data_IF_512253357240
#
_entry.id   IF_512253357240
#
_cell.length_a   1.000
_cell.length_b   1.000
_cell.length_c   1.000
_cell.angle_alpha   90.00
_cell.angle_beta   90.00
_cell.angle_gamma   90.00
#
_symmetry.space_group_name_H-M   'P 1'
#
loop_
_entity.id
_entity.type
_entity.pdbx_description
1 polymer ?
#
# COMPACT_ATOMS: atom_id res chain seq x y z
N UNK A 1 18.30 12.17 19.81
CA UNK A 1 17.26 11.90 18.53
C UNK A 1 17.00 13.77 17.58
N UNK A 2 17.50 13.75 15.90
CA UNK A 2 17.43 14.69 15.67
C UNK A 2 16.60 14.72 14.27
N UNK A 3 15.79 16.01 14.14
CA UNK A 3 14.87 16.21 12.97
C UNK A 3 15.00 17.85 12.88
N UNK A 4 14.50 17.93 11.60
CA UNK A 4 14.51 19.19 10.56
C UNK A 4 12.64 19.14 10.60
N UNK A 5 11.94 20.75 10.35
CA UNK A 5 11.02 20.74 9.88
C UNK A 5 10.58 22.18 9.22
N UNK A 6 10.75 21.84 7.81
CA UNK A 6 10.71 23.10 7.13
C UNK A 6 9.12 23.68 6.98
N UNK A 7 8.65 24.87 6.97
CA UNK A 7 7.92 25.25 6.58
C UNK A 7 7.13 26.55 5.90
N UNK A 8 6.17 27.18 5.36
CA UNK A 8 6.24 28.42 4.71
C UNK A 8 5.48 28.92 5.34
N UNK A 9 5.47 30.27 5.78
CA UNK A 9 4.40 30.92 6.77
C UNK A 9 3.60 32.26 5.66
N UNK A 10 2.14 32.69 6.00
CA UNK A 10 1.45 33.35 5.18
C UNK A 10 0.68 32.66 4.08
N UNK A 11 0.83 31.42 3.70
CA UNK A 11 0.67 30.82 2.44
C UNK A 11 -1.21 31.13 3.21
N UNK A 12 -1.89 31.37 2.02
CA UNK A 12 -3.51 31.43 1.62
C UNK A 12 -3.90 29.82 0.96
N UNK A 13 -4.21 29.08 1.63
CA UNK A 13 -5.14 28.12 1.42
C UNK A 13 -6.63 27.52 1.31
N UNK A 14 -7.42 27.71 0.06
CA UNK A 14 -8.80 27.39 0.01
C UNK A 14 -9.29 26.46 1.65
N UNK A 15 -10.05 26.56 1.88
CA UNK A 15 -10.70 25.68 3.38
C UNK A 15 -10.86 24.12 3.06
N UNK A 16 -10.78 23.96 1.45
CA UNK A 16 -11.04 22.45 1.14
C UNK A 16 -9.83 21.75 0.28
N UNK A 17 -8.37 22.60 0.44
CA UNK A 17 -7.27 21.93 0.81
C UNK A 17 -6.54 20.77 1.21
N UNK A 18 -6.24 20.02 -0.02
CA UNK A 18 -5.39 18.27 0.76
C UNK A 18 -4.30 18.86 1.33
N UNK A 19 -4.87 17.81 2.63
CA UNK A 19 -3.76 18.01 3.41
C UNK A 19 -2.98 16.23 3.21
N UNK A 20 -1.97 16.00 3.95
CA UNK A 20 -1.55 15.12 3.78
C UNK A 20 -1.62 14.10 4.81
N UNK A 21 -2.28 12.43 4.77
CA UNK A 21 -2.56 11.68 5.73
C UNK A 21 -1.92 10.60 5.01
N UNK A 22 -1.48 9.69 6.40
CA UNK A 22 -0.28 8.68 6.40
C UNK A 22 -1.12 7.32 7.34
N UNK A 23 -1.58 6.66 6.37
CA UNK A 23 -1.97 5.29 7.54
C UNK A 23 -0.63 4.18 7.21
N UNK A 24 0.15 3.29 8.49
CA UNK A 24 0.27 2.02 8.98
C UNK A 24 -0.40 1.38 9.31
N UNK A 25 -0.42 0.29 8.38
CA UNK A 25 -1.03 -0.93 8.55
C UNK A 25 -0.31 -1.93 8.38
N UNK A 26 -0.68 -3.54 9.32
CA UNK A 26 -0.27 -5.03 9.23
C UNK A 26 -1.01 -5.55 9.57
N UNK A 27 -0.76 -6.61 8.23
CA UNK A 27 -1.56 -8.00 8.82
C UNK A 27 -0.74 -9.24 8.57
N UNK A 28 -0.41 -10.20 9.98
CA UNK A 28 0.87 -11.31 10.20
C UNK A 28 -0.22 -12.37 10.74
N UNK A 29 -0.41 -13.32 9.89
CA UNK A 29 -0.27 -13.37 8.44
C UNK A 29 -1.65 -12.59 8.08
N UNK A 30 -1.92 -12.11 6.39
CA UNK A 30 -2.85 -12.20 5.75
C UNK A 30 -3.87 -12.85 5.82
N UNK A 31 -4.79 -12.32 6.16
CA UNK A 31 -6.29 -13.30 5.96
C UNK A 31 -6.75 -13.86 4.22
N UNK A 32 -6.58 -15.46 4.15
CA UNK A 32 -7.05 -16.07 3.04
C UNK A 32 -8.31 -15.57 2.42
N UNK A 33 -8.29 -15.15 1.06
CA UNK A 33 -9.44 -14.75 0.29
C UNK A 33 -9.71 -13.36 0.93
N UNK A 34 -9.20 -12.42 1.66
CA UNK A 34 -9.35 -11.34 1.69
C UNK A 34 -7.91 -10.48 1.35
N UNK A 35 -8.44 -9.62 0.49
CA UNK A 35 -7.36 -8.48 0.34
C UNK A 35 -6.80 -8.05 0.70
N UNK A 36 -5.56 -7.00 0.99
CA UNK A 36 -4.77 -6.40 2.04
C UNK A 36 -5.66 -4.77 1.65
N UNK A 37 -5.99 -4.24 2.72
CA UNK A 37 -6.36 -2.83 2.66
C UNK A 37 -4.74 -1.86 2.68
N UNK A 38 -4.68 -1.33 1.15
CA UNK A 38 -3.41 -0.08 1.31
C UNK A 38 -4.25 0.80 1.47
N UNK A 39 -5.30 1.64 1.29
CA UNK A 39 -6.20 2.31 1.75
C UNK A 39 -7.83 2.09 2.12
N UNK A 40 -8.45 2.16 3.62
CA UNK A 40 -9.67 1.85 4.11
C UNK A 40 -10.38 2.54 2.98
N UNK A 41 -11.78 2.48 2.58
CA UNK A 41 -12.70 3.51 2.04
C UNK A 41 -12.96 4.82 2.50
N UNK A 42 -12.20 5.78 2.23
CA UNK A 42 -12.23 7.14 2.20
C UNK A 42 -13.86 7.35 1.49
N UNK A 43 -14.17 8.50 2.25
CA UNK A 43 -15.43 8.88 1.92
C UNK A 43 -15.61 10.80 0.99
N UNK A 44 -14.35 11.08 0.90
CA UNK A 44 -14.36 12.65 0.22
C UNK A 44 -13.55 12.52 -0.89
N UNK A 45 -13.83 13.82 -1.49
CA UNK A 45 -12.93 13.51 -2.99
C UNK A 45 -10.96 13.30 -2.01
N UNK A 46 -10.29 12.71 -3.06
CA UNK A 46 -9.20 12.60 -2.74
C UNK A 46 -8.40 12.00 -3.80
N UNK A 47 -6.86 12.51 -3.34
CA UNK A 47 -5.69 11.79 -4.61
C UNK A 47 -4.73 10.90 -3.46
N UNK A 48 -5.01 9.62 -4.02
CA UNK A 48 -3.92 8.96 -3.42
C UNK A 48 -2.36 9.19 -4.27
N UNK A 49 -1.34 9.12 -3.04
CA UNK A 49 -0.21 9.30 -4.06
C UNK A 49 1.50 8.27 -3.57
N UNK A 50 0.65 7.29 -3.04
CA UNK A 50 1.28 6.25 -3.17
C UNK A 50 1.65 5.29 -1.66
N UNK A 51 2.33 4.54 -1.82
CA UNK A 51 2.47 3.26 -0.97
C UNK A 51 3.88 3.04 -0.37
N UNK A 52 4.10 2.63 0.56
CA UNK A 52 5.61 2.14 0.58
C UNK A 52 4.83 0.42 0.86
N UNK A 53 5.59 -0.74 0.63
CA UNK A 53 4.73 -1.97 0.41
C UNK A 53 5.55 -3.15 1.37
N UNK A 54 5.65 -3.64 2.25
CA UNK A 54 6.34 -4.49 3.01
C UNK A 54 5.64 -5.81 2.89
N UNK A 55 6.97 -7.05 2.59
CA UNK A 55 6.41 -8.37 2.79
C UNK A 55 7.41 -9.28 3.36
N UNK A 56 7.06 -10.03 4.21
CA UNK A 56 7.83 -10.89 4.90
C UNK A 56 7.05 -12.11 4.16
N UNK A 57 7.72 -12.87 2.85
CA UNK A 57 7.09 -13.85 2.62
C UNK A 57 7.28 -15.13 3.21
N UNK A 58 6.43 -16.04 4.05
CA UNK A 58 6.08 -16.97 5.01
C UNK A 58 6.45 -18.32 4.31
N UNK A 59 6.50 -18.07 2.59
CA UNK A 59 6.63 -19.29 2.02
C UNK A 59 7.58 -19.41 0.78
N UNK A 60 8.89 -19.43 1.40
CA UNK A 60 10.15 -19.17 0.23
C UNK A 60 10.08 -19.67 -0.58
N UNK A 61 9.31 -21.11 -1.14
CA UNK A 61 9.76 -21.96 -2.22
C UNK A 61 8.48 -21.57 -3.39
N UNK A 62 7.69 -20.80 -3.07
CA UNK A 62 7.05 -20.36 -3.82
C UNK A 62 6.86 -18.39 -3.87
N UNK A 63 6.67 -18.33 -5.39
CA UNK A 63 6.34 -16.49 -5.47
C UNK A 63 5.03 -15.84 -4.90
N UNK A 64 5.29 -14.82 -4.53
CA UNK A 64 4.39 -14.41 -3.84
C UNK A 64 3.50 -13.30 -4.49
N UNK A 65 3.95 -12.66 -5.40
CA UNK A 65 3.56 -11.21 -6.25
C UNK A 65 2.43 -11.86 -7.17
N UNK A 66 1.38 -12.39 -7.33
CA UNK A 66 1.10 -12.29 -8.89
C UNK A 66 -0.03 -11.73 -8.28
N UNK A 67 -0.84 -11.12 -7.12
CA UNK A 67 -1.86 -10.44 -6.69
C UNK A 67 -1.89 -9.01 -7.49
N UNK A 68 -2.97 -8.87 -8.05
CA UNK A 68 -3.34 -7.79 -8.27
C UNK A 68 -3.60 -6.28 -7.61
N UNK A 69 -3.18 -5.23 -8.07
CA UNK A 69 -3.55 -4.13 -6.56
C UNK A 69 -5.56 -3.80 -7.70
N UNK A 70 -6.33 -3.48 -6.51
CA UNK A 70 -7.78 -2.91 -7.09
C UNK A 70 -8.09 -1.78 -6.76
N UNK A 71 -8.50 -0.99 -7.02
CA UNK A 71 -9.21 0.65 -6.83
C UNK A 71 -10.19 1.08 -7.01
N UNK A 72 -11.13 0.72 -6.19
CA UNK A 72 -12.69 0.59 -6.12
C UNK A 72 -12.71 2.85 -5.97
N UNK A 73 -13.73 3.21 -7.30
CA UNK A 73 -13.90 4.96 -6.97
C UNK A 73 -15.14 5.07 -6.89
N UNK A 74 -15.90 6.31 -6.44
CA UNK A 74 -16.71 6.69 -6.88
C UNK A 74 -18.04 6.13 -6.75
N UNK A 75 -18.24 4.87 -6.45
CA UNK A 75 -19.56 3.90 -5.81
C UNK A 75 -19.25 2.43 -6.79
N UNK A 76 -18.05 2.32 -6.94
CA UNK A 76 -17.35 0.51 -7.56
C UNK A 76 -17.55 -0.03 -6.10
N UNK A 77 -18.38 -1.00 -6.49
CA UNK A 77 -18.74 -2.43 -5.64
C UNK A 77 -17.76 -3.73 -5.46
N UNK A 78 -18.72 -4.13 -6.76
CA UNK A 78 -18.10 -5.66 -7.44
C UNK A 78 -17.04 -5.63 -8.49
N UNK A 79 -16.47 -4.45 -9.01
CA UNK A 79 -15.70 -4.21 -9.74
C UNK A 79 -14.58 -3.33 -9.51
N UNK A 80 -13.27 -2.79 -10.01
CA UNK A 80 -12.67 -1.98 -9.53
C UNK A 80 -12.36 -1.14 -10.81
N UNK A 81 -12.53 0.28 -10.80
CA UNK A 81 -11.84 1.05 -11.88
C UNK A 81 -10.97 1.24 -12.11
N UNK A 82 -9.98 0.39 -11.47
CA UNK A 82 -8.16 0.27 -11.77
C UNK A 82 -8.00 -1.19 -11.08
N UNK A 83 -7.66 -2.33 -12.62
CA UNK A 83 -7.09 -3.21 -12.01
C UNK A 83 -5.36 -3.51 -12.22
N UNK A 84 -4.63 -4.16 -11.45
CA UNK A 84 -3.45 -4.32 -12.45
C UNK A 84 -3.31 -5.80 -12.21
N UNK A 85 -2.13 -6.29 -12.91
CA UNK A 85 -1.79 -7.51 -13.12
C UNK A 85 -0.58 -8.60 -12.08
N UNK A 86 -0.11 -7.80 -11.42
CA UNK A 86 0.68 -8.67 -10.69
C UNK A 86 1.28 -6.94 -9.23
N UNK A 87 1.41 -7.93 -8.19
CA UNK A 87 2.26 -6.65 -6.68
C UNK A 87 3.67 -6.60 -7.39
N UNK A 88 4.26 -7.46 -8.79
CA UNK A 88 5.13 -6.46 -9.26
C UNK A 88 5.12 -5.60 -10.09
N UNK A 89 4.35 -6.34 -10.83
CA UNK A 89 3.35 -5.31 -11.99
C UNK A 89 3.63 -3.60 -11.90
N UNK A 90 2.88 -3.63 -10.64
CA UNK A 90 2.11 -2.47 -9.75
C UNK A 90 3.31 -1.71 -9.67
N UNK A 91 4.18 -1.95 -9.48
CA UNK A 91 5.67 -1.35 -8.52
C UNK A 91 6.93 -0.95 -10.20
N UNK A 92 6.01 -1.42 -11.35
CA UNK A 92 7.11 -1.38 -12.54
C UNK A 92 8.03 -2.28 -12.96
N UNK A 93 7.74 -3.49 -12.00
CA UNK A 93 9.02 -4.16 -12.61
C UNK A 93 8.24 -5.18 -13.29
N UNK A 94 8.87 -6.82 -13.44
CA UNK A 94 8.09 -7.95 -14.48
C UNK A 94 9.40 -8.92 -14.15
N UNK A 95 8.42 -10.48 -14.04
CA UNK A 95 9.28 -11.26 -13.96
C UNK A 95 9.79 -11.66 -12.84
N UNK A 96 9.08 -11.57 -11.63
CA UNK A 96 9.06 -10.97 -10.29
C UNK A 96 9.98 -9.98 -10.00
N UNK A 97 10.25 -9.46 -8.51
CA UNK A 97 10.78 -8.65 -7.61
C UNK A 97 12.44 -8.51 -8.27
N UNK A 98 13.03 -7.63 -8.50
CA UNK A 98 14.34 -6.86 -8.86
C UNK A 98 14.27 -5.66 -7.57
N UNK A 99 15.45 -5.76 -7.02
CA UNK A 99 16.25 -4.76 -6.01
C UNK A 99 16.41 -3.47 -6.46
N UNK A 100 15.49 -2.50 -7.39
CA UNK A 100 16.20 -1.40 -8.06
C UNK A 100 14.81 -0.52 -7.19
N UNK A 101 15.36 0.50 -6.48
CA UNK A 101 14.95 1.91 -5.65
C UNK A 101 14.99 2.92 -6.86
N UNK A 102 14.08 2.78 -7.81
CA UNK A 102 13.77 3.90 -8.69
C UNK A 102 13.45 4.97 -7.90
N UNK A 103 13.34 6.25 -8.76
CA UNK A 103 12.81 7.58 -8.08
C UNK A 103 11.06 7.73 -7.64
N UNK A 104 10.72 6.94 -8.81
CA UNK A 104 8.74 6.57 -7.96
C UNK A 104 8.00 5.42 -7.88
N UNK A 105 9.05 4.46 -8.34
CA UNK A 105 8.42 3.26 -8.13
C UNK A 105 9.74 2.12 -7.56
N UNK A 106 9.83 0.99 -7.13
CA UNK A 106 10.43 -0.34 -8.07
C UNK A 106 10.64 -0.60 -6.22
N UNK A 107 11.22 -1.31 -5.74
CA UNK A 107 11.88 -2.25 -4.82
C UNK A 107 13.26 -1.73 -3.95
N UNK A 108 13.45 -1.49 -2.39
CA UNK A 108 14.00 -0.94 -2.02
C UNK A 108 14.99 -2.04 -0.91
N UNK A 109 14.37 -2.82 -0.90
CA UNK A 109 14.94 -4.23 -0.12
C UNK A 109 14.59 -5.45 -0.80
N UNK A 110 15.20 -6.69 -1.17
CA UNK A 110 14.93 -7.89 -1.65
C UNK A 110 16.00 -8.62 -0.94
N UNK A 111 15.46 -8.70 0.94
CA UNK A 111 16.94 -9.81 1.28
C UNK A 111 16.34 -10.90 2.18
N UNK A 112 16.52 -12.12 1.97
CA UNK A 112 15.92 -13.39 2.95
C UNK A 112 14.38 -13.15 3.36
N UNK A 113 13.75 -13.51 2.44
CA UNK A 113 12.39 -12.92 2.48
C UNK A 113 11.81 -11.53 2.62
N UNK A 114 12.48 -10.94 2.87
CA UNK A 114 11.83 -9.61 3.28
C UNK A 114 12.06 -8.68 2.35
N UNK A 115 10.71 -8.07 1.78
CA UNK A 115 10.73 -7.30 0.49
C UNK A 115 9.98 -6.20 0.68
N UNK A 116 10.71 -4.80 0.41
CA UNK A 116 10.42 -3.06 0.37
C UNK A 116 10.03 -2.97 -0.61
N UNK A 117 8.96 -2.67 -0.81
CA UNK A 117 8.72 -2.15 -2.42
C UNK A 117 7.68 -0.88 -2.60
N UNK A 118 7.82 0.14 -3.79
CA UNK A 118 6.84 1.49 -3.15
C UNK A 118 6.56 1.74 -4.96
N UNK A 119 5.62 2.07 -4.84
CA UNK A 119 5.06 2.82 -5.80
C UNK A 119 4.46 4.67 -5.33
N UNK A 120 4.97 5.65 -5.89
CA UNK A 120 4.77 7.31 -5.86
C UNK A 120 3.72 7.58 -7.16
N UNK A 121 2.71 7.99 -7.18
CA UNK A 121 1.50 8.24 -8.36
C UNK A 121 1.86 9.72 -8.08
N UNK A 122 3.03 10.09 -7.97
CA UNK A 122 3.16 11.58 -8.03
C UNK A 122 2.93 12.21 -9.63
N UNK A 123 3.43 11.82 -10.88
CA UNK A 123 3.25 12.40 -11.64
C UNK A 123 1.83 11.26 -12.39
N UNK A 124 1.50 10.54 -12.00
CA UNK A 124 0.30 9.55 -12.13
C UNK A 124 -0.70 8.95 -11.07
N UNK A 125 -1.21 10.49 -10.76
CA UNK A 125 -2.58 10.16 -9.82
C UNK A 125 -3.56 9.31 -9.51
N UNK A 126 -3.79 8.91 -8.19
CA UNK A 126 -5.30 8.08 -8.67
C UNK A 126 -6.04 9.14 -7.56
N UNK A 127 -7.29 9.70 -8.43
CA UNK A 127 -7.85 10.54 -7.82
C UNK A 127 -9.31 10.36 -7.81
N UNK A 128 -10.46 10.71 -6.65
CA UNK A 128 -11.54 10.75 -6.90
C UNK A 128 -12.53 11.19 -6.24
N UNK A 129 -14.31 11.89 -6.70
CA UNK A 129 -14.74 12.60 -6.51
C UNK A 129 -15.25 12.37 -4.61
N UNK A 130 -16.17 11.34 -4.87
CA UNK A 130 -16.79 10.97 -3.62
C UNK A 130 -16.14 9.88 -2.34
N UNK A 131 -15.59 8.78 -3.18
CA UNK A 131 -15.24 7.73 -2.32
C UNK A 131 -13.92 6.61 -3.05
N UNK A 132 -13.30 6.32 -2.32
CA UNK A 132 -12.11 5.47 -2.35
C UNK A 132 -11.36 4.39 -1.78
N UNK A 133 -11.38 3.16 -2.10
CA UNK A 133 -10.88 2.03 -1.69
C UNK A 133 -10.12 1.60 -2.29
N UNK A 134 -9.11 1.45 -1.93
CA UNK A 134 -7.58 0.17 -2.61
C UNK A 134 -6.96 -0.64 -1.90
N UNK A 135 -6.95 -1.86 -2.58
CA UNK A 135 -6.84 -3.36 -1.81
C UNK A 135 -5.45 -3.52 -2.88
N UNK A 136 -5.35 -4.63 -1.98
CA UNK A 136 -3.66 -5.34 -3.11
C UNK A 136 -3.91 -7.06 -3.13
N UNK A 137 -3.83 -8.15 -4.05
CA UNK A 137 -4.25 -9.50 -3.36
C UNK A 137 -3.16 -9.92 -3.31
N UNK A 138 -3.30 -10.86 -2.50
CA UNK A 138 -2.09 -12.13 -2.05
C UNK A 138 -2.94 -13.42 -3.00
N UNK A 139 -1.91 -13.58 -3.93
CA UNK A 139 -1.74 -14.80 -4.46
C UNK A 139 -0.44 -14.94 -5.22
N UNK A 140 -0.41 -16.15 -4.73
CA UNK A 140 1.32 -17.12 -5.28
C UNK A 140 1.32 -17.75 -6.64
N UNK A 141 2.18 -18.03 -7.38
CA UNK A 141 2.66 -19.02 -8.16
C UNK A 141 2.93 -20.39 -7.55
N UNK A 142 2.51 -21.26 -7.68
CA UNK A 142 3.04 -22.65 -7.51
C UNK A 142 2.33 -23.74 -7.81
N UNK A 143 3.01 -24.48 -9.02
CA UNK A 143 1.79 -25.20 -10.15
C UNK A 143 1.23 -24.21 -10.67
N UNK A 144 0.41 -22.79 -10.76
CA UNK A 144 -0.68 -22.31 -10.77
C UNK A 144 -0.92 -21.09 -10.30
N UNK A 145 -2.03 -20.21 -10.60
CA UNK A 145 -2.24 -19.48 -9.40
C UNK A 145 -2.63 -19.97 -8.05
N UNK A 146 -2.38 -19.45 -6.91
CA UNK A 146 -2.71 -20.18 -5.69
C UNK A 146 -2.99 -18.73 -4.62
N UNK A 147 -3.94 -19.26 -3.90
CA UNK A 147 -3.84 -18.64 -2.79
C UNK A 147 -2.59 -18.61 -1.45
N UNK A 148 -2.73 -17.39 -0.94
CA UNK A 148 -1.00 -17.26 -0.02
C UNK A 148 -1.79 -16.39 1.22
N UNK A 149 -1.17 -16.55 1.87
CA UNK A 149 -1.14 -15.67 3.22
C UNK A 149 0.29 -15.38 3.92
N UNK A 150 1.06 -14.18 4.28
CA UNK A 150 2.07 -13.71 4.17
C UNK A 150 2.04 -12.63 5.13
N UNK A 151 2.99 -12.17 5.84
CA UNK A 151 2.95 -10.72 6.77
C UNK A 151 3.11 -9.70 5.67
N UNK A 152 2.44 -9.15 5.77
CA UNK A 152 2.23 -8.07 4.99
C UNK A 152 2.17 -6.37 5.54
N UNK A 153 2.81 -5.31 5.68
CA UNK A 153 2.85 -3.98 6.43
C UNK A 153 2.83 -2.72 4.92
N UNK A 154 2.09 -2.06 5.38
CA UNK A 154 2.25 -0.33 4.59
C UNK A 154 2.48 0.26 4.98
N UNK A 155 2.56 1.78 4.48
CA UNK A 155 2.55 2.84 4.97
C UNK A 155 2.00 3.80 3.64
N UNK A 156 1.11 3.60 3.83
CA UNK A 156 -0.12 4.79 2.42
C UNK A 156 -0.15 5.96 2.86
N UNK A 157 0.12 7.07 1.94
CA UNK A 157 0.01 7.92 1.64
C UNK A 157 -1.31 8.68 0.91
N UNK A 158 -1.86 9.73 1.05
CA UNK A 158 -2.65 10.24 0.18
C UNK A 158 -3.45 11.56 1.02
N UNK A 159 -4.11 12.42 -0.01
CA UNK A 159 -4.15 14.00 0.26
C UNK A 159 -6.45 13.92 0.04
N UNK A 160 -6.10 14.56 1.39
CA UNK A 160 -7.83 15.03 1.28
C UNK A 160 -7.93 16.34 2.32
N UNK A 161 -9.05 17.27 2.20
CA UNK A 161 -9.45 18.28 2.89
C UNK A 161 -9.25 18.28 4.12
N UNK A 162 -10.36 16.91 4.79
CA UNK A 162 -10.19 16.81 6.04
C UNK A 162 -10.33 15.01 6.37
N UNK A 163 -9.95 14.51 7.06
CA UNK A 163 -10.65 12.70 7.31
C UNK A 163 -11.75 13.02 7.20
N UNK A 164 -12.35 11.99 5.85
CA UNK A 164 -13.69 11.96 5.50
C UNK A 164 -14.15 10.78 5.93
N UNK A 165 -13.31 9.59 6.80
CA UNK A 165 -13.45 8.43 7.80
C UNK A 165 -11.98 8.02 8.84
N UNK A 166 -12.61 7.55 10.26
CA UNK A 166 -11.42 6.97 11.49
C UNK A 166 -10.83 5.98 10.52
N UNK A 167 -9.27 6.33 10.86
CA UNK A 167 -8.17 5.10 10.36
C UNK A 167 -8.44 4.38 11.48
N UNK A 168 -7.99 2.92 11.08
CA UNK A 168 -8.17 1.61 11.99
C UNK A 168 -6.87 2.10 12.98
N UNK A 169 -6.83 1.63 13.63
CA UNK A 169 -6.00 2.03 15.03
C UNK A 169 -4.56 1.41 14.80
N UNK A 170 -4.20 2.17 14.76
CA UNK A 170 -2.37 2.19 15.11
C UNK A 170 -2.10 0.52 15.83
N UNK A 171 -1.29 -0.53 14.90
CA UNK A 171 -1.64 -1.71 15.86
C UNK A 171 0.04 -0.89 17.46
N UNK A 172 -0.02 -1.80 18.26
CA UNK A 172 0.82 -1.57 19.37
C UNK A 172 2.74 -2.15 18.77
N UNK A 173 3.32 -1.57 19.87
CA UNK A 173 4.51 -2.32 19.18
C UNK A 173 5.22 -3.88 19.35
N UNK A 174 4.80 -4.71 19.77
CA UNK A 174 4.07 -5.74 20.30
C UNK A 174 3.63 -6.77 18.77
N UNK A 175 2.22 -5.72 18.47
CA UNK A 175 2.04 -5.88 17.07
C UNK A 175 2.58 -5.67 15.63
N UNK A 176 3.36 -4.83 15.93
CA UNK A 176 4.38 -4.15 14.85
C UNK A 176 5.67 -5.21 14.67
N UNK A 177 6.27 -5.79 15.87
CA UNK A 177 7.38 -6.59 16.04
C UNK A 177 6.94 -7.70 15.96
N UNK A 178 6.00 -8.26 16.35
CA UNK A 178 6.10 -9.95 15.74
C UNK A 178 6.36 -10.51 14.90
N UNK A 179 6.99 -11.74 15.29
CA UNK A 179 7.93 -12.45 14.44
C UNK A 179 8.69 -11.95 13.10
N UNK A 180 9.22 -10.62 13.44
CA UNK A 180 10.05 -10.42 12.49
C UNK A 180 11.57 -10.28 12.90
N UNK A 181 12.25 -10.88 14.61
CA UNK A 181 13.13 -11.12 14.56
C UNK A 181 13.73 -12.06 15.61
N UNK A 182 14.13 -13.10 15.34
CA UNK A 182 14.20 -14.18 16.13
C UNK A 182 15.82 -13.52 16.78
N UNK A 183 15.83 -13.24 18.46
CA UNK A 183 16.86 -13.37 18.76
C UNK A 183 17.90 -14.40 18.37
#
# INVERSE_FOLDING_TARGET
>A
FFYQIDYTIGDKHPADVGRLHVLFRRENPTTLKKDFELLPLRKAKGRFIGSLIEIHNLHPDQWWGEGEIKVYMDGDTDFPTICGTGSEDYVGLSWGIQQTPYLYNGCSLNDKNFITMHRWHLPDPIAWQKECRITIQQIAWKNGLAETQDDWSCATFWYEPTPSAPLPKMPDEKARTANIWTK
#
